data_IF_810899295680
#
_entry.id   IF_810899295680
#
_cell.length_a   1.000
_cell.length_b   1.000
_cell.length_c   1.000
_cell.angle_alpha   90.00
_cell.angle_beta   90.00
_cell.angle_gamma   90.00
#
_symmetry.space_group_name_H-M   'P 1'
#
loop_
_entity.id
_entity.type
_entity.pdbx_description
1 polymer ?
#
# COMPACT_ATOMS: atom_id res chain seq x y z
N UNK A 1 12.94 -16.87 5.98
CA UNK A 1 11.40 -16.74 6.08
C UNK A 1 11.09 -15.61 6.15
N UNK A 2 10.61 -14.70 5.63
CA UNK A 2 10.29 -12.93 6.13
C UNK A 2 8.86 -13.41 7.46
N UNK A 3 9.20 -12.49 8.41
CA UNK A 3 7.89 -12.30 9.40
C UNK A 3 6.81 -11.73 8.73
N UNK A 4 5.64 -12.41 8.91
CA UNK A 4 4.47 -11.74 8.93
C UNK A 4 4.06 -10.25 9.05
N UNK A 5 5.13 -10.08 10.54
CA UNK A 5 5.24 -8.59 10.86
C UNK A 5 5.71 -7.38 10.46
N UNK A 6 6.31 -8.32 8.90
CA UNK A 6 7.09 -7.09 7.98
C UNK A 6 6.35 -6.50 6.80
N UNK A 7 5.47 -7.58 6.65
CA UNK A 7 4.05 -6.60 5.51
C UNK A 7 2.73 -6.29 5.95
N UNK A 8 2.74 -6.12 7.58
CA UNK A 8 1.36 -5.85 7.96
C UNK A 8 1.75 -4.23 8.85
N UNK A 9 1.87 -3.30 8.40
CA UNK A 9 1.83 -1.86 9.09
C UNK A 9 0.89 -2.10 10.37
N UNK A 10 1.24 -2.29 11.26
CA UNK A 10 0.42 -1.77 12.19
C UNK A 10 -0.78 -0.85 12.16
N UNK A 11 -1.93 -1.39 12.44
CA UNK A 11 -3.12 0.39 12.49
C UNK A 11 -2.60 1.59 13.34
N UNK A 12 -2.62 2.43 12.74
CA UNK A 12 -1.90 3.27 13.59
C UNK A 12 -3.20 4.49 14.51
N UNK A 13 -2.91 4.05 15.74
CA UNK A 13 -3.88 4.72 16.98
C UNK A 13 -3.72 6.23 17.40
N UNK A 14 -4.10 6.87 17.91
CA UNK A 14 -4.30 8.28 18.39
C UNK A 14 -5.56 9.02 18.30
N UNK A 15 -5.26 10.43 18.34
CA UNK A 15 -6.10 11.27 18.53
C UNK A 15 -6.68 11.36 16.68
N UNK A 16 -7.76 12.22 17.13
CA UNK A 16 -8.57 12.32 14.82
C UNK A 16 -7.66 13.08 14.67
N UNK A 17 -7.46 14.67 15.34
CA UNK A 17 -6.28 14.98 14.27
C UNK A 17 -5.13 14.30 13.94
N UNK A 18 -4.22 13.61 14.84
CA UNK A 18 -3.18 12.92 14.46
C UNK A 18 -3.77 11.57 13.25
N UNK A 19 -4.58 11.11 13.15
CA UNK A 19 -5.14 10.13 12.38
C UNK A 19 -5.78 10.57 10.90
N UNK A 20 -5.91 12.05 11.32
CA UNK A 20 -6.65 13.11 10.25
C UNK A 20 -4.95 13.31 9.14
N UNK A 21 -4.00 13.68 10.11
CA UNK A 21 -2.94 14.41 9.48
C UNK A 21 -1.80 13.03 8.61
N UNK A 22 -2.25 11.34 9.60
CA UNK A 22 -1.48 10.50 9.27
C UNK A 22 -1.98 10.18 7.56
N UNK A 23 -3.31 10.24 7.56
CA UNK A 23 -3.76 10.16 6.58
C UNK A 23 -3.81 11.25 4.93
N UNK A 24 -3.82 12.24 5.36
CA UNK A 24 -3.19 12.98 4.17
C UNK A 24 -1.68 12.69 4.01
N UNK A 25 -1.03 13.15 4.84
CA UNK A 25 0.60 12.64 4.52
C UNK A 25 0.44 11.41 3.41
N UNK A 26 0.22 10.18 4.07
CA UNK A 26 0.24 9.00 3.15
C UNK A 26 -0.43 8.98 2.06
N UNK A 27 -1.36 9.75 1.36
CA UNK A 27 -2.28 9.90 0.18
C UNK A 27 -1.41 10.51 -0.51
N UNK A 28 -0.80 11.76 0.09
CA UNK A 28 0.36 12.48 -0.57
C UNK A 28 1.79 12.04 -0.78
N UNK A 29 2.30 11.27 -0.13
CA UNK A 29 3.55 10.63 0.02
C UNK A 29 3.37 9.70 -1.32
N UNK A 30 2.41 9.22 -1.26
CA UNK A 30 2.12 8.13 -2.40
C UNK A 30 1.54 8.13 -4.07
N UNK A 31 0.85 9.29 -3.85
CA UNK A 31 1.07 9.79 -5.08
C UNK A 31 2.16 10.33 -5.69
N UNK A 32 3.02 11.28 -4.94
CA UNK A 32 3.93 11.97 -5.47
C UNK A 32 5.28 11.13 -5.77
N UNK A 33 5.43 9.99 -4.79
CA UNK A 33 6.31 8.83 -5.24
C UNK A 33 6.04 7.96 -6.27
N UNK A 34 4.75 7.41 -6.42
CA UNK A 34 3.97 6.07 -7.61
C UNK A 34 2.97 7.30 -8.20
N UNK A 35 3.51 7.62 -9.37
CA UNK A 35 2.35 8.10 -10.22
C UNK A 35 1.35 7.36 -10.43
N UNK A 36 -0.30 7.76 -10.73
CA UNK A 36 -0.83 6.85 -11.10
C UNK A 36 -0.37 6.04 -12.27
N UNK A 37 0.37 5.60 -13.32
CA UNK A 37 0.16 5.31 -14.82
C UNK A 37 1.41 3.95 -14.00
N UNK A 38 2.18 4.35 -13.38
CA UNK A 38 3.17 3.41 -13.01
C UNK A 38 2.54 2.94 -11.35
N UNK A 39 1.73 3.37 -10.54
CA UNK A 39 0.95 2.09 -9.95
C UNK A 39 -0.09 1.06 -10.81
N UNK A 40 -0.98 1.41 -11.91
CA UNK A 40 -1.26 0.65 -12.35
C UNK A 40 -0.05 -0.63 -13.40
N UNK A 41 0.74 -0.16 -13.61
CA UNK A 41 1.61 -1.20 -14.09
C UNK A 41 2.63 -2.11 -12.53
N UNK A 42 2.74 -1.71 -11.77
CA UNK A 42 3.13 -2.16 -10.60
C UNK A 42 2.15 -3.19 -9.89
N UNK A 43 0.78 -2.75 -10.00
CA UNK A 43 -0.45 -3.98 -9.54
C UNK A 43 -0.37 -4.91 -10.74
N UNK A 44 -0.73 -4.58 -12.15
CA UNK A 44 -0.52 -5.53 -13.08
C UNK A 44 0.81 -6.43 -12.82
N UNK A 45 2.09 -6.13 -12.26
CA UNK A 45 3.20 -7.01 -12.18
C UNK A 45 2.94 -7.94 -11.42
N UNK A 46 1.95 -7.20 -10.02
CA UNK A 46 1.45 -8.22 -8.87
C UNK A 46 1.27 -9.18 -9.07
N UNK A 47 -0.07 -9.23 -10.03
CA UNK A 47 -0.76 -10.07 -10.52
C UNK A 47 -0.30 -10.97 -11.72
N UNK A 48 0.56 -10.51 -12.45
CA UNK A 48 1.59 -11.31 -13.27
C UNK A 48 2.01 -12.30 -12.25
N UNK A 49 2.83 -11.95 -11.63
CA UNK A 49 3.67 -12.51 -10.35
C UNK A 49 2.79 -13.35 -9.57
N UNK A 50 1.90 -13.30 -9.00
CA UNK A 50 0.66 -14.30 -8.67
C UNK A 50 0.10 -15.44 -9.47
N UNK A 51 -0.15 -15.02 -10.58
CA UNK A 51 -0.71 -16.54 -11.76
C UNK A 51 -0.46 -16.55 -12.78
N UNK A 52 0.78 -15.88 -13.31
CA UNK A 52 1.13 -15.79 -14.31
C UNK A 52 3.20 -16.85 -14.41
N UNK A 53 3.50 -16.88 -13.34
CA UNK A 53 4.88 -17.13 -13.07
C UNK A 53 5.60 -17.96 -13.83
N UNK A 54 4.78 -18.90 -14.52
CA UNK A 54 5.28 -19.77 -15.72
C UNK A 54 5.72 -19.66 -16.75
N UNK A 55 5.75 -18.44 -17.49
CA UNK A 55 5.28 -17.22 -18.14
C UNK A 55 6.49 -16.11 -18.31
N UNK A 56 6.27 -15.67 -16.71
CA UNK A 56 7.39 -14.51 -16.53
C UNK A 56 7.34 -14.53 -14.77
N UNK A 57 9.42 -14.02 -14.72
CA UNK A 57 9.43 -14.36 -13.20
C UNK A 57 10.57 -13.03 -13.76
N UNK A 58 10.06 -12.19 -12.24
CA UNK A 58 11.07 -11.35 -11.94
C UNK A 58 12.26 -11.42 -12.11
N UNK A 59 13.38 -10.98 -12.00
CA UNK A 59 13.92 -10.61 -11.26
C UNK A 59 14.48 -10.19 -10.13
N UNK A 60 15.33 -10.38 -9.20
CA UNK A 60 15.60 -10.26 -7.86
C UNK A 60 15.23 -8.58 -7.51
N UNK A 61 15.65 -7.76 -8.14
CA UNK A 61 15.68 -6.02 -8.29
C UNK A 61 14.45 -6.00 -8.62
N UNK A 62 12.98 -6.02 -9.83
CA UNK A 62 12.07 -5.95 -9.73
C UNK A 62 11.17 -6.57 -9.10
N UNK A 63 11.40 -7.67 -7.91
CA UNK A 63 10.73 -8.03 -7.09
C UNK A 63 10.45 -7.45 -5.75
N UNK A 64 11.69 -7.01 -5.27
CA UNK A 64 12.08 -5.75 -4.77
C UNK A 64 11.24 -4.85 -4.67
N UNK A 65 11.13 -4.08 -5.98
CA UNK A 65 10.39 -2.85 -5.51
C UNK A 65 9.13 -3.01 -5.92
N UNK A 66 8.93 -4.12 -6.24
CA UNK A 66 7.13 -4.89 -6.17
C UNK A 66 6.84 -4.54 -4.46
N UNK A 67 7.90 -5.08 -3.91
CA UNK A 67 7.27 -5.22 -2.07
C UNK A 67 7.16 -3.89 -1.76
N UNK A 68 8.63 -2.98 -2.09
CA UNK A 68 8.45 -1.66 -1.81
C UNK A 68 7.05 -0.82 -1.99
N UNK A 69 6.77 -1.12 -3.29
CA UNK A 69 6.07 -0.60 -3.59
C UNK A 69 4.22 -1.21 -3.38
N UNK A 70 3.95 -2.44 -2.78
CA UNK A 70 3.24 -3.19 -2.29
C UNK A 70 3.30 -2.95 -0.27
N UNK A 71 4.32 -2.54 0.64
CA UNK A 71 4.22 -2.11 1.67
C UNK A 71 3.35 -0.72 1.67
N UNK A 72 4.08 0.32 0.58
CA UNK A 72 3.86 1.64 0.79
C UNK A 72 2.22 1.48 0.20
N UNK A 73 1.61 1.16 -0.50
CA UNK A 73 0.36 0.94 -0.93
C UNK A 73 -0.66 0.06 -0.09
N UNK A 74 -0.20 -0.70 0.93
CA UNK A 74 -0.84 -1.21 1.86
C UNK A 74 -1.04 -0.04 3.10
N UNK A 75 0.29 0.92 3.05
CA UNK A 75 -0.24 1.91 4.14
C UNK A 75 -1.29 3.00 3.40
N UNK A 76 -1.44 3.71 2.32
CA UNK A 76 -3.14 4.02 1.50
C UNK A 76 -4.00 3.40 1.77
N UNK A 77 -4.16 1.91 2.03
CA UNK A 77 -5.24 0.85 2.34
C UNK A 77 -5.27 1.81 3.82
N UNK A 78 -5.09 0.83 4.51
CA UNK A 78 -4.91 1.19 5.98
C UNK A 78 -5.48 2.95 6.19
N UNK A 79 -5.03 4.27 5.66
CA UNK A 79 -5.35 5.48 5.98
C UNK A 79 -6.95 5.52 4.80
N UNK A 80 -6.94 4.84 3.83
CA UNK A 80 -7.90 4.50 3.58
C UNK A 80 -9.34 3.72 4.38
N UNK A 81 -8.91 2.74 4.85
CA UNK A 81 -9.88 2.36 6.15
C UNK A 81 -10.09 3.10 6.90
N UNK A 82 -9.31 4.32 7.94
CA UNK A 82 -9.34 4.96 8.90
C UNK A 82 -10.62 6.01 8.45
N UNK A 83 -10.26 6.66 7.65
CA UNK A 83 -11.72 7.59 6.36
C UNK A 83 -13.18 6.63 6.87
N UNK A 84 -12.73 5.59 6.12
CA UNK A 84 -14.30 4.56 5.97
C UNK A 84 -15.10 4.63 7.07
N UNK A 85 -14.18 4.35 8.60
CA UNK A 85 -14.47 3.80 9.75
C UNK A 85 -15.13 5.51 10.28
N UNK A 86 -14.05 6.34 9.65
CA UNK A 86 -15.08 7.97 9.77
C UNK A 86 -16.58 8.00 9.62
N UNK A 87 -16.85 7.36 8.21
CA UNK A 87 -17.85 8.12 7.39
C UNK A 87 -19.10 6.97 7.93
N UNK A 88 -18.58 5.76 8.59
CA UNK A 88 -19.29 4.90 9.01
C UNK A 88 -20.00 5.48 10.45
N UNK A 89 -19.49 6.51 11.04
CA UNK A 89 -19.83 6.74 12.60
C UNK A 89 -21.16 7.51 12.24
N UNK A 90 -22.45 7.61 12.72
CA UNK A 90 -23.56 8.52 12.64
C UNK A 90 -23.02 9.59 13.42
N UNK A 91 -22.88 10.64 12.62
CA UNK A 91 -22.99 12.26 13.22
C UNK A 91 -23.66 12.26 14.54
#
# INVERSE_FOLDING_TARGET
MYSTDQFLHKRPSGTKAELNEFVKATLKDFFETYPLDESLENLWLMIKQSFYTKRFVLTNSERANLIAYYETLHTVILAASIINDELKRPS
#
